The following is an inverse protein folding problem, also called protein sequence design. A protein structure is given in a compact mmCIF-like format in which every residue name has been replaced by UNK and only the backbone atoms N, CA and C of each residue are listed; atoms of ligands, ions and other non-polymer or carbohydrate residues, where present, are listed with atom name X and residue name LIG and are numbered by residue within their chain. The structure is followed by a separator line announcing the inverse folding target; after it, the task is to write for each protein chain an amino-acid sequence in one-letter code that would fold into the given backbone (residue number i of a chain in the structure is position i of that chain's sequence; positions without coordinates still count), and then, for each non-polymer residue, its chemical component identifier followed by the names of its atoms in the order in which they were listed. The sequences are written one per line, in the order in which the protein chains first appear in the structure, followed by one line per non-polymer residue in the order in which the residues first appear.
data_IF_274668546640
#
_entry.id   IF_274668546640
#
_cell.length_a   1.000
_cell.length_b   1.000
_cell.length_c   1.000
_cell.angle_alpha   90.00
_cell.angle_beta   90.00
_cell.angle_gamma   90.00
#
_symmetry.space_group_name_H-M   'P 1'
#
loop_
_entity.id
_entity.type
_entity.pdbx_description
1 polymer ?
#
# COMPACT_ATOMS: atom_id res chain seq x y z
N UNK A 1 -8.79 2.10 2.10
CA UNK A 1 -9.52 2.21 0.88
C UNK A 1 -9.38 1.78 -0.34
N UNK A 2 -7.93 2.12 -0.77
CA UNK A 2 -7.50 1.54 -2.51
C UNK A 2 -7.69 0.04 -2.51
N UNK A 3 -7.13 -0.90 -1.27
CA UNK A 3 -7.02 -2.27 -1.68
C UNK A 3 -8.06 -2.64 -2.24
N UNK A 4 -9.35 -2.13 -2.24
CA UNK A 4 -10.62 -3.06 -2.31
C UNK A 4 -10.95 -3.33 -3.99
N UNK A 5 -10.24 -2.02 -4.81
CA UNK A 5 -10.30 -1.42 -6.09
C UNK A 5 -9.71 -3.21 -6.97
N UNK A 6 -8.30 -2.83 -5.97
CA UNK A 6 -7.33 -4.10 -6.31
C UNK A 6 -7.67 -5.67 -6.64
N UNK A 7 -8.17 -5.92 -5.31
CA UNK A 7 -9.37 -6.92 -5.16
C UNK A 7 -10.13 -7.21 -6.18
N UNK A 8 -11.18 -6.46 -5.83
CA UNK A 8 -12.37 -6.28 -6.67
C UNK A 8 -11.98 -6.90 -8.37
N UNK A 9 -10.92 -5.93 -8.69
CA UNK A 9 -10.68 -6.25 -10.58
C UNK A 9 -9.45 -7.67 -10.02
N UNK A 10 -8.97 -8.57 -9.19
CA UNK A 10 -8.13 -9.76 -9.46
C UNK A 10 -9.28 -10.91 -9.40
N UNK A 11 -10.48 -10.30 -8.51
CA UNK A 11 -11.50 -11.35 -8.18
C UNK A 11 -12.12 -11.42 -9.58
N UNK A 12 -12.48 -10.71 -10.37
CA UNK A 12 -13.27 -10.61 -11.81
C UNK A 12 -12.78 -11.16 -12.47
N UNK A 13 -11.37 -11.30 -12.43
CA UNK A 13 -10.14 -11.93 -13.51
C UNK A 13 -9.50 -13.38 -13.47
N UNK A 14 -10.01 -14.18 -12.53
CA UNK A 14 -9.83 -15.16 -11.78
C UNK A 14 -10.97 -15.90 -11.49
N UNK A 15 -10.77 -17.51 -12.15
CA UNK A 15 -11.76 -18.70 -11.70
C UNK A 15 -11.81 -18.88 -10.25
N UNK A 16 -13.54 -18.98 -9.49
CA UNK A 16 -13.33 -18.76 -8.04
C UNK A 16 -12.57 -19.85 -7.18
N UNK A 17 -12.04 -20.87 -7.85
CA UNK A 17 -11.11 -21.81 -7.28
C UNK A 17 -9.92 -21.08 -6.58
N UNK A 18 -9.27 -20.24 -7.57
CA UNK A 18 -7.81 -19.92 -7.38
C UNK A 18 -8.06 -18.14 -7.02
N UNK A 19 -8.97 -17.80 -6.28
CA UNK A 19 -9.23 -16.63 -5.62
C UNK A 19 -7.91 -15.94 -4.01
N UNK A 20 -8.20 -16.73 -3.42
CA UNK A 20 -7.64 -17.11 -2.12
C UNK A 20 -5.87 -16.52 -2.65
N UNK A 21 -5.57 -17.25 -3.28
CA UNK A 21 -4.32 -17.18 -3.86
C UNK A 21 -3.53 -16.53 -4.81
N UNK A 22 -4.82 -15.70 -5.82
CA UNK A 22 -4.22 -14.55 -6.17
C UNK A 22 -4.10 -13.41 -5.48
N UNK A 23 -5.26 -13.17 -4.51
CA UNK A 23 -5.36 -11.88 -3.58
C UNK A 23 -4.21 -12.04 -2.30
N UNK A 24 -3.07 -13.45 -2.03
CA UNK A 24 -1.92 -13.33 -1.95
C UNK A 24 -1.00 -12.45 -2.19
N UNK A 25 -1.05 -12.53 -3.71
CA UNK A 25 0.16 -12.29 -4.18
C UNK A 25 -0.18 -10.71 -4.27
N UNK A 26 -0.94 -10.26 -4.67
CA UNK A 26 -1.61 -8.79 -4.22
C UNK A 26 -1.10 -7.87 -3.30
N UNK A 27 -1.41 -8.90 -2.37
CA UNK A 27 -0.73 -8.84 -0.77
C UNK A 27 0.57 -8.85 -0.55
N UNK A 28 1.18 -9.48 -0.69
CA UNK A 28 2.60 -9.31 -1.20
C UNK A 28 3.17 -8.53 -2.00
N UNK A 29 2.82 -8.26 -3.16
CA UNK A 29 2.98 -7.04 -3.94
C UNK A 29 2.74 -5.75 -3.25
N UNK A 30 1.96 -5.36 -2.35
CA UNK A 30 1.90 -4.18 -1.55
C UNK A 30 2.75 -4.05 -0.39
N UNK A 31 2.62 -5.07 0.33
CA UNK A 31 3.80 -5.21 1.40
C UNK A 31 5.13 -4.96 0.89
N UNK A 32 5.75 -5.41 -0.80
CA UNK A 32 6.78 -5.02 -1.07
C UNK A 32 6.66 -3.53 -1.25
N UNK A 33 5.60 -3.09 -1.93
CA UNK A 33 6.18 -1.56 -2.29
C UNK A 33 6.03 -0.71 -0.97
N UNK A 34 5.34 -1.23 0.08
CA UNK A 34 5.56 -0.57 1.57
C UNK A 34 6.85 -0.83 1.66
N UNK A 35 7.65 -1.84 1.80
CA UNK A 35 8.60 -1.69 2.61
C UNK A 35 9.89 -0.81 1.74
N UNK A 36 9.88 -1.18 0.63
CA UNK A 36 10.38 -0.34 -0.05
C UNK A 36 10.54 1.52 -0.40
N UNK A 37 8.75 1.67 -0.51
CA UNK A 37 8.58 3.47 -0.30
C UNK A 37 9.24 4.20 1.23
N UNK A 38 8.60 3.09 2.45
CA UNK A 38 8.78 3.10 3.44
C UNK A 38 10.74 3.29 3.88
N UNK A 39 11.47 2.59 3.23
CA UNK A 39 13.03 2.44 2.73
C UNK A 39 13.33 4.00 2.58
N UNK A 40 13.02 4.18 1.23
CA UNK A 40 12.90 5.34 0.46
C UNK A 40 12.78 6.95 1.43
N UNK A 41 11.90 6.76 1.71
CA UNK A 41 11.19 8.04 2.75
C UNK A 41 12.44 8.06 4.29
N UNK A 42 12.17 7.13 4.95
CA UNK A 42 13.19 6.46 6.11
C UNK A 42 15.11 7.01 5.91
N UNK A 43 15.39 6.93 4.54
CA UNK A 43 16.44 7.14 3.77
C UNK A 43 16.63 9.06 4.05
N UNK A 44 15.67 9.54 3.08
CA UNK A 44 15.24 11.31 3.13
C UNK A 44 15.46 11.59 4.89
N UNK A 45 14.76 11.01 5.35
CA UNK A 45 14.50 11.87 6.60
C UNK A 45 15.84 11.52 7.66
N UNK A 46 16.78 10.23 7.31
CA UNK A 46 18.07 10.01 8.01
C UNK A 46 18.88 10.72 7.50
N UNK A 47 19.38 11.20 6.15
CA UNK A 47 20.26 11.82 5.84
C UNK A 47 19.94 13.08 5.23
N UNK A 48 18.76 13.58 4.78
CA UNK A 48 18.54 14.75 4.07
C UNK A 48 18.00 15.87 5.38
N UNK A 49 17.23 16.01 5.99
CA UNK A 49 16.79 16.30 7.02
C UNK A 49 17.82 16.85 7.75
N UNK A 50 18.81 15.98 8.65
CA UNK A 50 19.87 16.82 9.11
C UNK A 50 20.82 17.59 8.41
N UNK A 51 20.77 17.70 7.18
CA UNK A 51 21.49 18.63 6.54
C UNK A 51 21.33 19.49 5.54
N UNK A 52 19.67 19.58 5.80
CA UNK A 52 18.93 20.78 5.52
C UNK A 52 18.79 21.74 6.95
N UNK A 53 19.12 20.87 8.24
CA UNK A 53 18.46 21.45 9.53
C UNK A 53 19.80 22.19 9.79
N UNK A 54 21.22 21.68 9.69
CA UNK A 54 22.42 22.60 9.95
C UNK A 54 22.78 23.66 8.34
N UNK A 55 22.22 23.48 7.31
CA UNK A 55 21.76 24.32 6.14
C UNK A 55 21.43 25.89 6.81
N UNK A 56 20.18 25.73 7.02
CA UNK A 56 18.94 26.68 7.83
C UNK A 56 19.70 26.75 9.11
N UNK A 57 19.98 26.51 10.19
CA UNK A 57 20.11 26.88 11.44
C UNK A 57 21.49 27.10 11.73
N UNK A 58 22.11 28.36 11.82
CA UNK A 58 23.27 28.86 12.37
C UNK A 58 23.97 29.05 13.73
N UNK A 59 22.76 28.71 14.49
CA UNK A 59 22.86 29.12 16.23
C UNK A 59 22.77 27.46 16.83
N UNK A 60 22.82 26.72 17.82
CA UNK A 60 23.24 25.90 18.65
C UNK A 60 22.00 25.41 18.62
N UNK A 61 21.54 24.01 18.09
CA UNK A 61 20.42 23.59 18.06
C UNK A 61 20.40 22.03 18.32
N UNK A 62 19.06 21.60 19.28
CA UNK A 62 19.17 19.60 19.26
C UNK A 62 18.77 19.06 18.05
N UNK A 63 19.55 18.29 17.46
CA UNK A 63 18.85 17.73 15.95
C UNK A 63 18.81 16.52 16.51
N UNK A 64 18.54 15.88 17.66
CA UNK A 64 17.71 14.96 18.52
C UNK A 64 16.34 14.97 18.32
N UNK A 65 16.34 16.56 19.18
CA UNK A 65 14.77 17.03 19.32
C UNK A 65 13.90 17.11 18.26
N UNK A 66 14.95 18.17 17.13
CA UNK A 66 14.42 18.59 16.20
C UNK A 66 13.38 17.18 15.22
N UNK A 67 14.17 16.19 15.25
CA UNK A 67 13.97 15.06 14.41
C UNK A 67 13.09 13.86 15.13
N UNK A 68 13.20 13.92 16.27
CA UNK A 68 11.96 12.77 17.10
C UNK A 68 10.84 13.97 17.63
N UNK A 69 10.53 14.69 18.24
CA UNK A 69 9.61 15.42 18.67
C UNK A 69 9.89 16.99 18.54
N UNK A 70 9.21 17.28 16.60
CA UNK A 70 9.44 18.04 16.31
C UNK A 70 8.12 19.26 16.89
N UNK A 71 6.95 18.67 17.12
CA UNK A 71 6.19 19.22 17.57
C UNK A 71 6.38 20.41 18.66
N UNK A 72 7.00 19.54 19.86
CA UNK A 72 7.34 20.18 21.22
C UNK A 72 9.06 21.47 20.66
N UNK A 73 9.58 20.55 20.22
CA UNK A 73 10.84 21.27 19.80
C UNK A 73 10.08 22.99 19.27
N UNK A 74 9.53 23.36 18.22
CA UNK A 74 8.92 24.47 17.57
C UNK A 74 7.99 25.32 18.49
N UNK A 75 7.33 24.81 19.76
CA UNK A 75 6.93 25.48 20.85
C UNK A 75 7.97 26.28 21.53
N UNK A 76 9.14 25.86 21.57
CA UNK A 76 9.77 26.63 22.43
C UNK A 76 11.07 27.10 22.06
N UNK A 77 10.71 27.45 20.73
CA UNK A 77 12.03 28.22 19.86
C UNK A 77 11.67 29.60 19.10
N UNK A 78 12.51 30.56 19.00
CA UNK A 78 12.17 31.74 18.75
C UNK A 78 11.58 31.90 17.98
N UNK A 79 10.25 32.50 17.32
CA UNK A 79 9.53 32.93 15.88
C UNK A 79 11.04 32.28 14.70
N UNK A 80 12.37 32.82 14.84
CA UNK A 80 13.17 33.28 13.69
C UNK A 80 13.95 31.38 13.48
N UNK A 81 13.95 30.92 14.02
CA UNK A 81 14.75 29.86 14.47
C UNK A 81 13.21 28.69 13.74
N UNK A 82 12.25 28.83 14.46
CA UNK A 82 10.88 28.15 14.43
C UNK A 82 10.62 28.24 12.36
N UNK A 83 10.82 29.58 12.17
CA UNK A 83 10.71 29.62 10.32
C UNK A 83 11.85 28.72 9.68
N UNK A 84 12.93 28.77 10.20
CA UNK A 84 14.20 28.19 9.48
C UNK A 84 13.56 26.42 9.35
N UNK A 85 12.81 25.78 11.12
CA UNK A 85 12.73 24.49 10.90
C UNK A 85 11.68 24.16 9.90
N UNK A 86 10.71 25.04 10.33
CA UNK A 86 9.12 24.65 9.33
C UNK A 86 10.02 24.50 7.88
N UNK A 87 10.81 25.19 7.33
CA UNK A 87 11.20 25.67 5.65
C UNK A 87 12.20 24.11 5.22
N UNK A 88 13.01 23.68 6.70
CA UNK A 88 13.95 22.95 6.46
C UNK A 88 12.93 20.89 6.58
N UNK A 89 11.63 21.60 7.08
CA UNK A 89 10.82 20.47 7.01
C UNK A 89 10.10 20.30 5.87
N UNK A 90 9.03 21.30 5.34
CA UNK A 90 8.90 21.39 4.49
C UNK A 90 9.39 21.19 3.00
N UNK A 91 10.87 21.27 2.91
CA UNK A 91 11.95 21.35 2.08
C UNK A 91 12.35 19.81 1.70
N UNK A 92 11.76 18.88 2.93
CA UNK A 92 12.08 17.45 3.06
C UNK A 92 11.33 16.52 2.61
N UNK A 93 9.85 16.87 3.02
CA UNK A 93 8.78 16.61 2.62
C UNK A 93 8.67 17.04 1.01
N UNK A 94 9.09 17.95 0.56
CA UNK A 94 8.65 18.44 -1.09
C UNK A 94 9.33 17.36 -1.72
N UNK A 95 10.28 16.75 -1.35
CA UNK A 95 11.60 15.68 -2.06
C UNK A 95 11.10 14.42 -2.14
N UNK A 96 10.46 14.07 -1.14
CA UNK A 96 9.48 12.83 -0.48
C UNK A 96 7.95 12.73 -1.40
N UNK A 97 7.59 13.97 -1.79
CA UNK A 97 6.70 13.94 -2.86
C UNK A 97 7.36 13.66 -4.39
N UNK A 98 8.27 14.62 -4.51
CA UNK A 98 8.34 14.05 -6.19
C UNK A 98 8.81 13.06 -6.01
N UNK A 99 9.43 12.15 -5.04
CA UNK A 99 9.80 10.90 -5.08
C UNK A 99 8.74 10.09 -5.44
N UNK A 100 7.47 10.23 -4.52
CA UNK A 100 6.69 9.93 -5.01
C UNK A 100 5.61 9.72 -5.96
N UNK A 101 5.39 10.92 -6.62
CA UNK A 101 5.44 11.48 -7.70
C UNK A 101 6.09 11.12 -8.86
N UNK A 102 7.28 10.66 -9.22
CA UNK A 102 8.29 9.77 -9.81
C UNK A 102 7.18 8.04 -10.24
N UNK A 103 7.75 7.52 -8.87
CA UNK A 103 6.99 6.05 -8.99
C UNK A 103 5.42 6.37 -9.00
N UNK A 104 4.34 7.19 -8.71
CA UNK A 104 3.21 7.33 -9.20
C UNK A 104 2.79 7.51 -10.65
N UNK A 105 4.06 8.29 -11.48
CA UNK A 105 3.25 8.14 -12.61
C UNK A 105 3.87 6.66 -13.37
N UNK A 106 4.51 6.07 -12.74
CA UNK A 106 5.35 4.66 -13.14
C UNK A 106 4.16 3.64 -13.69
N UNK A 107 3.37 4.00 -12.34
CA UNK A 107 2.60 3.10 -11.88
C UNK A 107 1.16 3.36 -12.60
N UNK A 108 0.60 4.37 -12.62
CA UNK A 108 0.12 4.82 -13.73
C UNK A 108 0.04 4.05 -15.32
N UNK A 109 1.38 4.65 -15.63
CA UNK A 109 1.37 4.05 -17.00
C UNK A 109 1.27 2.34 -17.20
N UNK A 110 1.89 1.64 -15.80
CA UNK A 110 1.60 -0.14 -16.07
C UNK A 110 -0.13 -0.10 -16.15
N UNK A 111 -0.41 0.60 -15.10
CA UNK A 111 -2.24 0.49 -15.28
C UNK A 111 -2.69 0.52 -16.49
N UNK A 112 -2.28 1.90 -17.31
CA UNK A 112 -2.64 1.82 -18.70
C UNK A 112 -2.23 0.93 -20.04
N UNK A 113 -1.14 0.20 -19.57
CA UNK A 113 -1.03 -0.88 -19.94
C UNK A 113 -1.88 -2.40 -19.71
N UNK A 114 -2.61 -2.15 -18.97
CA UNK A 114 -3.24 -3.55 -18.25
C UNK A 114 -4.41 -3.11 -19.26
N UNK A 115 -4.58 -4.47 -20.10
CA UNK A 115 -5.73 -4.87 -21.33
C UNK A 115 -6.53 -5.02 -20.59
N UNK A 116 -8.22 -4.20 -20.75
CA UNK A 116 -9.37 -4.92 -20.78
C UNK A 116 -10.14 -6.28 -20.55
N UNK A 117 -9.82 -6.39 -19.13
CA UNK A 117 -10.41 -7.62 -18.65
C UNK A 117 -11.94 -7.60 -18.67
N UNK A 118 -12.48 -8.41 -19.76
CA UNK A 118 -13.88 -8.60 -19.84
C UNK A 118 -14.36 -9.45 -19.09
N UNK A 119 -15.14 -8.69 -18.01
CA UNK A 119 -15.83 -9.40 -17.16
C UNK A 119 -17.11 -10.38 -17.38
N UNK A 120 -17.61 -10.51 -18.55
CA UNK A 120 -18.26 -11.04 -18.92
C UNK A 120 -18.24 -12.67 -19.78
N UNK A 121 -16.95 -13.01 -20.07
CA UNK A 121 -17.25 -14.02 -21.31
C UNK A 121 -16.67 -15.34 -19.58
N UNK A 122 -16.99 -14.78 -18.23
CA UNK A 122 -16.43 -16.15 -17.70
C UNK A 122 -18.01 -16.45 -16.74
N UNK A 123 -18.99 -15.07 -17.37
CA UNK A 123 -20.23 -15.78 -16.51
C UNK A 123 -21.14 -16.93 -17.27
N UNK A 124 -20.49 -17.77 -18.55
CA UNK A 124 -21.34 -18.89 -19.05
C UNK A 124 -21.35 -19.77 -18.56
N UNK A 125 -21.83 -19.85 -17.42
CA UNK A 125 -22.48 -21.54 -16.66
C UNK A 125 -22.83 -22.10 -17.76
N UNK A 126 -22.78 -22.95 -18.53
CA UNK A 126 -23.95 -23.65 -19.13
C UNK A 126 -25.04 -24.18 -18.49
N UNK A 127 -26.15 -23.61 -18.77
CA UNK A 127 -27.32 -23.77 -17.75
C UNK A 127 -27.44 -25.06 -18.08
N UNK A 128 -27.46 -26.22 -16.94
CA UNK A 128 -27.86 -27.60 -16.81
C UNK A 128 -29.33 -27.45 -16.57
N UNK A 129 -30.27 -27.46 -16.75
CA UNK A 129 -31.56 -28.05 -17.33
C UNK A 129 -31.46 -29.15 -17.72
N UNK A 130 -32.16 -30.02 -16.53
CA UNK A 130 -33.19 -31.75 -16.58
C UNK A 130 -32.71 -32.06 -14.79
N UNK A 131 -33.55 -32.35 -14.27
CA UNK A 131 -34.97 -33.43 -14.43
C UNK A 131 -34.57 -33.56 -13.58
N UNK A 132 -35.03 -34.35 -12.36
CA UNK A 132 -35.45 -35.41 -11.59
C UNK A 132 -34.71 -36.71 -10.87
N UNK A 133 -34.47 -36.80 -10.04
CA UNK A 133 -35.21 -38.13 -8.77
C UNK A 133 -34.56 -38.05 -7.08
N UNK A 134 -35.36 -37.63 -6.54
CA UNK A 134 -35.20 -38.47 -4.74
C UNK A 134 -34.89 -39.79 -5.07
N UNK A 135 -33.57 -40.53 -4.02
CA UNK A 135 -33.75 -41.51 -4.02
C UNK A 135 -32.86 -41.91 -3.08
N UNK A 136 -33.96 -41.73 -1.35
CA UNK A 136 -33.00 -42.25 -0.44
C UNK A 136 -32.87 -43.29 -0.51
N UNK A 137 -31.47 -43.75 0.17
CA UNK A 137 -30.76 -44.86 0.38
C UNK A 137 -29.56 -45.02 1.75
N UNK A 138 -30.35 -45.01 3.10
CA UNK A 138 -29.24 -45.10 4.03
C UNK A 138 -28.99 -46.80 3.82
N UNK A 139 -27.81 -47.28 3.79
CA UNK A 139 -27.17 -48.67 4.82
C UNK A 139 -26.53 -48.60 6.09
N UNK A 140 -26.88 -48.50 7.13
CA UNK A 140 -26.34 -48.98 8.22
C UNK A 140 -25.23 -50.19 7.69
N UNK A 141 -24.08 -50.37 8.65
CA UNK A 141 -23.70 -51.31 9.10
C UNK A 141 -22.54 -51.23 10.24
N UNK A 142 -22.81 -52.26 11.61
CA UNK A 142 -22.66 -52.57 12.71
C UNK A 142 -21.18 -53.11 12.04
N UNK A 143 -20.20 -52.38 13.57
CA UNK A 143 -19.44 -53.70 14.14
C UNK A 143 -19.00 -53.10 15.88
N UNK A 144 -19.62 -54.48 16.13
CA UNK A 144 -19.72 -54.64 17.77
C UNK A 144 -17.58 -54.89 18.17
N UNK A 145 -17.47 -54.62 19.50
CA UNK A 145 -17.85 -55.18 20.40
C UNK A 145 -18.17 -54.60 21.54
#
# INVERSE_FOLDING_TARGET
MANNAAIVAVTGSVHKSDIATSIGVVHILGSFGYALGSGLAGGVWTQYLPMRLAKHITGPYNEHLAMNDPNEYIKQLDPITKGELINAYADSQMLMLIIAMCLSVLVCITTAFMKHVDLMQDQETPSVDEDHTVTESVPSEKQEI
#
